data_IF_802736768733
#
_entry.id   IF_802736768733
#
_cell.length_a   1.000
_cell.length_b   1.000
_cell.length_c   1.000
_cell.angle_alpha   90.00
_cell.angle_beta   90.00
_cell.angle_gamma   90.00
#
_symmetry.space_group_name_H-M   'P 1'
#
loop_
_entity.id
_entity.type
_entity.pdbx_description
1 polymer ?
#
# COMPACT_ATOMS: atom_id res chain seq x y z
N UNK A 1 -12.84 6.64 7.31
CA UNK A 1 -13.59 7.08 8.58
C UNK A 1 -15.26 7.78 8.89
N UNK A 2 -15.88 7.19 9.09
CA UNK A 2 -17.22 7.94 9.54
C UNK A 2 -16.79 8.06 10.90
N UNK A 3 -17.12 9.44 11.17
CA UNK A 3 -17.79 10.13 12.31
C UNK A 3 -18.74 8.80 13.02
N UNK A 4 -19.24 8.61 14.25
CA UNK A 4 -20.69 7.68 14.14
C UNK A 4 -21.08 8.86 14.30
N UNK A 5 -22.72 8.38 13.77
CA UNK A 5 -23.80 9.23 13.73
C UNK A 5 -24.43 10.59 14.21
N UNK A 6 -23.59 10.94 15.48
CA UNK A 6 -24.05 11.58 16.33
C UNK A 6 -23.34 13.25 16.20
N UNK A 7 -22.25 13.22 14.96
CA UNK A 7 -21.52 14.87 14.76
C UNK A 7 -22.85 15.58 14.10
N UNK A 8 -23.72 14.87 13.67
CA UNK A 8 -24.88 15.72 12.83
C UNK A 8 -25.51 16.83 13.58
N UNK A 9 -25.97 16.60 15.03
CA UNK A 9 -26.27 17.53 16.02
C UNK A 9 -25.60 18.03 16.84
N UNK A 10 -24.12 18.45 16.74
CA UNK A 10 -23.08 18.86 17.82
C UNK A 10 -23.32 18.59 19.38
N UNK A 11 -24.12 17.54 19.09
CA UNK A 11 -23.94 16.34 20.74
C UNK A 11 -23.00 15.88 20.90
N UNK A 12 -22.11 15.82 22.11
CA UNK A 12 -21.42 14.96 22.52
C UNK A 12 -22.07 13.68 22.90
N UNK A 13 -22.02 12.92 22.71
CA UNK A 13 -22.02 11.28 23.44
C UNK A 13 -21.46 11.18 24.36
N UNK A 14 -21.52 11.35 25.37
CA UNK A 14 -20.62 11.34 26.61
C UNK A 14 -19.29 11.84 25.87
N UNK A 15 -18.62 12.08 26.75
CA UNK A 15 -17.27 13.07 26.34
C UNK A 15 -16.35 12.28 25.30
N UNK A 16 -16.81 11.45 24.87
CA UNK A 16 -15.76 10.24 23.85
C UNK A 16 -15.95 10.46 22.14
N UNK A 17 -14.78 9.95 22.02
CA UNK A 17 -14.33 10.14 20.54
C UNK A 17 -14.34 8.65 19.40
N UNK A 18 -15.20 7.85 18.55
CA UNK A 18 -15.25 7.12 18.27
C UNK A 18 -14.72 6.70 17.06
N UNK A 19 -13.85 5.92 16.56
CA UNK A 19 -13.37 6.23 15.16
C UNK A 19 -14.16 4.57 14.45
N UNK A 20 -14.52 4.28 13.45
CA UNK A 20 -15.09 2.94 13.20
C UNK A 20 -14.32 2.41 12.32
N UNK A 21 -13.53 1.18 12.49
CA UNK A 21 -12.72 0.26 11.70
C UNK A 21 -13.25 -0.26 10.87
N UNK A 22 -14.27 -0.41 9.94
CA UNK A 22 -14.71 -1.50 9.35
C UNK A 22 -16.42 -1.17 9.97
N UNK A 23 -16.71 -2.29 10.43
CA UNK A 23 -17.84 -2.77 11.39
C UNK A 23 -18.08 -2.36 12.40
N UNK A 24 -16.78 -1.94 12.80
CA UNK A 24 -16.05 -2.08 14.70
C UNK A 24 -15.90 -0.11 14.65
N UNK A 25 -16.39 -0.35 16.53
CA UNK A 25 -15.74 1.24 16.29
C UNK A 25 -14.84 1.17 17.83
N UNK A 26 -13.61 2.04 17.86
CA UNK A 26 -12.95 2.37 18.77
C UNK A 26 -13.31 2.98 19.83
N UNK A 27 -12.93 3.26 20.61
CA UNK A 27 -12.56 4.49 21.55
C UNK A 27 -11.32 5.32 21.35
N UNK A 28 -10.75 6.07 21.10
CA UNK A 28 -9.41 6.54 20.97
C UNK A 28 -9.40 7.81 21.98
N UNK A 29 -10.01 7.84 22.53
CA UNK A 29 -9.40 9.59 23.84
C UNK A 29 -11.36 9.96 24.42
N UNK A 30 -10.66 10.36 25.55
CA UNK A 30 -11.67 10.85 26.32
C UNK A 30 -10.43 12.24 26.44
N UNK A 31 -11.50 13.30 26.99
CA UNK A 31 -11.44 14.54 27.05
C UNK A 31 -10.65 15.04 28.08
N UNK A 32 -9.48 15.74 28.21
CA UNK A 32 -8.56 16.31 28.72
C UNK A 32 -8.61 16.26 30.38
N UNK A 33 -9.84 16.22 30.21
CA UNK A 33 -10.43 16.53 32.38
C UNK A 33 -10.78 15.60 32.71
N UNK A 34 -10.67 14.53 32.03
CA UNK A 34 -10.98 13.03 32.81
C UNK A 34 -10.07 12.22 32.68
N UNK A 35 -9.56 11.72 33.57
CA UNK A 35 -8.39 10.64 33.54
C UNK A 35 -8.80 9.13 33.23
N UNK A 36 -8.85 8.73 31.97
CA UNK A 36 -8.78 7.37 31.74
C UNK A 36 -9.61 6.21 33.16
N UNK A 37 -8.82 6.56 33.25
CA UNK A 37 -8.67 4.85 34.63
C UNK A 37 -9.77 5.67 35.93
N UNK A 38 -9.77 6.82 36.30
CA UNK A 38 -11.61 6.92 37.09
C UNK A 38 -12.61 7.24 36.84
N UNK A 39 -12.58 7.85 34.96
CA UNK A 39 -13.82 7.18 34.01
C UNK A 39 -14.01 5.80 34.01
N UNK A 40 -13.25 4.99 33.90
CA UNK A 40 -13.58 3.40 33.11
C UNK A 40 -13.82 2.67 34.54
N UNK A 41 -13.04 3.36 35.66
CA UNK A 41 -13.53 2.42 37.03
C UNK A 41 -14.43 2.95 37.50
N UNK A 42 -14.97 4.05 37.61
CA UNK A 42 -15.78 4.43 38.18
C UNK A 42 -18.00 4.34 37.42
N UNK A 43 -17.36 3.75 36.10
CA UNK A 43 -18.86 3.85 35.50
C UNK A 43 -19.03 2.34 34.98
N UNK A 44 -19.37 1.29 35.32
CA UNK A 44 -20.23 -0.19 35.34
C UNK A 44 -20.71 0.02 33.57
N UNK A 45 -21.06 1.23 32.64
CA UNK A 45 -21.84 1.24 31.64
C UNK A 45 -20.98 0.93 30.48
N UNK A 46 -19.95 2.02 31.08
CA UNK A 46 -18.39 2.06 30.04
C UNK A 46 -17.97 0.75 30.19
N UNK A 47 -17.22 0.48 31.48
CA UNK A 47 -16.74 -0.80 31.17
C UNK A 47 -17.24 -2.47 30.67
N UNK A 48 -19.15 -2.21 30.70
CA UNK A 48 -19.15 -3.42 29.76
C UNK A 48 -19.55 -3.08 28.34
N UNK A 49 -19.34 -1.92 28.20
CA UNK A 49 -19.18 -1.57 26.82
C UNK A 49 -18.01 -1.76 26.14
N UNK A 50 -17.00 -1.42 26.95
CA UNK A 50 -15.65 -1.75 26.61
C UNK A 50 -15.36 -3.12 26.46
N UNK A 51 -16.08 -3.99 27.82
CA UNK A 51 -15.77 -5.64 27.11
C UNK A 51 -16.58 -5.83 26.51
N UNK A 52 -17.81 -5.98 25.72
CA UNK A 52 -18.56 -5.92 24.87
C UNK A 52 -17.68 -5.63 23.08
N UNK A 53 -17.28 -4.15 23.20
CA UNK A 53 -16.38 -3.86 22.02
C UNK A 53 -15.35 -4.99 21.97
N UNK A 54 -14.13 -5.26 22.97
CA UNK A 54 -13.27 -6.11 23.30
C UNK A 54 -13.41 -7.62 22.72
N UNK A 55 -15.30 -8.16 22.92
CA UNK A 55 -15.31 -9.69 22.79
C UNK A 55 -16.04 -9.49 21.14
N UNK A 56 -16.53 -8.75 21.07
CA UNK A 56 -16.74 -8.54 19.29
C UNK A 56 -15.16 -7.74 18.30
N UNK A 57 -14.06 -7.44 18.97
CA UNK A 57 -13.26 -7.65 18.18
C UNK A 57 -12.85 -9.22 17.88
N UNK A 58 -12.26 -9.66 19.13
CA UNK A 58 -12.14 -10.85 19.38
C UNK A 58 -13.09 -12.11 18.16
N UNK A 59 -13.99 -11.53 18.58
CA UNK A 59 -15.32 -12.67 17.64
C UNK A 59 -14.50 -12.09 16.21
N UNK A 60 -14.67 -10.79 15.90
CA UNK A 60 -14.46 -10.58 14.22
C UNK A 60 -13.04 -11.02 14.06
N UNK A 61 -11.72 -10.75 14.89
CA UNK A 61 -10.46 -12.02 14.42
C UNK A 61 -10.81 -13.28 14.41
N UNK A 62 -11.26 -13.83 14.91
CA UNK A 62 -11.25 -15.54 14.98
C UNK A 62 -12.43 -15.99 13.81
N UNK A 63 -13.74 -15.39 13.46
CA UNK A 63 -14.60 -15.61 12.60
C UNK A 63 -14.37 -15.13 11.31
N UNK A 64 -14.20 -13.99 10.93
CA UNK A 64 -13.71 -13.40 9.99
C UNK A 64 -11.92 -13.15 9.28
N UNK A 65 -11.22 -12.54 10.19
CA UNK A 65 -10.50 -11.82 9.71
C UNK A 65 -9.26 -13.47 9.85
N UNK A 66 -9.33 -14.40 10.11
CA UNK A 66 -8.15 -15.31 10.49
C UNK A 66 -8.76 -16.37 9.45
N UNK A 67 -10.24 -16.60 9.12
CA UNK A 67 -10.09 -17.44 8.00
C UNK A 67 -10.05 -16.63 6.82
N UNK A 68 -10.15 -15.73 6.23
CA UNK A 68 -9.98 -14.92 5.26
C UNK A 68 -7.84 -14.86 4.84
N UNK A 69 -7.22 -14.32 6.27
CA UNK A 69 -5.95 -14.51 5.93
C UNK A 69 -5.67 -15.64 5.35
N UNK A 70 -6.03 -16.94 6.35
CA UNK A 70 -5.53 -18.12 6.28
C UNK A 70 -5.70 -18.48 4.83
N UNK A 71 -6.83 -18.57 3.99
CA UNK A 71 -7.21 -18.68 2.80
C UNK A 71 -6.59 -18.23 1.78
N UNK A 72 -5.86 -17.07 2.26
CA UNK A 72 -5.26 -16.40 1.21
C UNK A 72 -4.19 -16.71 1.16
N UNK A 73 -2.75 -16.82 2.21
CA UNK A 73 -1.74 -16.33 3.01
C UNK A 73 -1.35 -18.10 3.51
N UNK A 74 -2.30 -18.63 3.90
CA UNK A 74 -1.51 -19.98 4.47
C UNK A 74 -1.58 -20.22 6.20
N UNK A 75 -2.35 -21.22 6.82
CA UNK A 75 -2.60 -21.14 8.56
C UNK A 75 -1.76 -20.17 8.83
N UNK A 76 -0.59 -20.52 9.46
CA UNK A 76 0.36 -19.66 9.91
C UNK A 76 0.89 -18.62 9.81
N UNK A 77 0.61 -17.53 8.37
CA UNK A 77 1.03 -16.64 7.94
C UNK A 77 0.46 -15.25 9.01
N UNK A 78 -0.62 -15.49 9.63
CA UNK A 78 -1.15 -14.52 10.49
C UNK A 78 0.05 -14.32 12.02
N UNK A 79 0.29 -15.59 12.35
CA UNK A 79 0.53 -15.76 13.05
C UNK A 79 2.13 -15.29 13.39
N UNK A 80 3.28 -15.68 12.18
CA UNK A 80 4.30 -14.97 11.81
C UNK A 80 4.52 -13.69 11.53
N UNK A 81 3.33 -12.72 11.05
CA UNK A 81 3.11 -11.72 10.75
C UNK A 81 3.07 -10.70 12.17
N UNK A 82 2.26 -11.53 12.79
CA UNK A 82 1.67 -10.58 13.89
C UNK A 82 2.92 -10.90 15.63
N UNK A 83 3.60 -11.95 15.16
CA UNK A 83 4.87 -11.71 16.34
C UNK A 83 5.88 -10.78 15.32
N UNK A 84 6.01 -10.83 14.11
CA UNK A 84 7.19 -9.82 13.49
C UNK A 84 6.53 -8.55 13.98
N UNK A 85 5.18 -8.26 13.39
CA UNK A 85 5.02 -6.68 13.98
C UNK A 85 5.10 -6.65 15.66
N UNK A 86 4.84 -7.52 16.48
CA UNK A 86 5.28 -6.97 17.81
C UNK A 86 6.90 -7.01 17.87
N UNK A 87 7.21 -7.20 17.13
CA UNK A 87 8.81 -6.84 17.75
C UNK A 87 9.61 -5.60 17.48
N UNK A 88 8.11 -4.58 16.59
CA UNK A 88 8.43 -2.98 16.37
C UNK A 88 8.39 -2.68 18.37
N UNK A 89 9.09 -1.53 18.24
CA UNK A 89 9.74 -0.88 19.27
C UNK A 89 9.43 0.33 19.09
N UNK A 90 8.85 1.75 19.86
CA UNK A 90 9.56 3.12 20.07
C UNK A 90 10.52 3.22 20.43
N UNK A 91 11.58 3.40 19.89
CA UNK A 91 12.92 3.81 21.00
C UNK A 91 12.96 4.30 20.96
N UNK A 92 13.19 6.15 20.39
CA UNK A 92 13.27 7.08 20.63
C UNK A 92 12.02 7.90 21.14
N UNK A 93 11.50 7.34 22.34
CA UNK A 93 10.27 8.01 22.80
C UNK A 93 10.19 9.69 22.68
N UNK A 94 11.51 9.93 23.11
CA UNK A 94 12.00 11.87 23.42
C UNK A 94 11.74 12.25 22.27
N UNK A 95 11.77 12.14 21.05
CA UNK A 95 12.22 12.27 19.79
C UNK A 95 10.75 12.56 19.22
N UNK A 96 10.01 10.80 19.28
CA UNK A 96 8.40 11.02 18.93
C UNK A 96 7.87 12.27 19.44
N UNK A 97 7.83 12.39 21.14
CA UNK A 97 7.06 13.07 21.49
C UNK A 97 7.16 14.22 20.90
N UNK A 98 8.36 15.06 20.87
CA UNK A 98 8.60 16.45 20.44
C UNK A 98 8.16 16.39 19.25
N UNK A 99 8.16 15.41 18.32
CA UNK A 99 8.15 15.36 16.44
C UNK A 99 6.00 15.60 16.14
N UNK A 100 5.53 14.59 17.60
CA UNK A 100 3.77 15.20 17.95
C UNK A 100 3.54 16.45 18.28
N UNK A 101 4.20 17.16 19.40
CA UNK A 101 4.45 18.45 19.98
C UNK A 101 4.04 19.79 18.83
N UNK A 102 5.40 19.11 17.73
CA UNK A 102 5.25 20.47 16.93
C UNK A 102 4.56 20.08 15.49
N UNK A 103 3.85 19.01 15.58
CA UNK A 103 2.51 18.33 14.98
C UNK A 103 1.47 19.21 15.14
N UNK A 104 1.53 18.99 16.73
CA UNK A 104 -0.37 19.56 17.25
C UNK A 104 0.08 21.47 17.34
N UNK A 105 1.35 22.04 16.94
CA UNK A 105 1.08 22.91 17.31
C UNK A 105 0.29 23.57 15.86
N UNK A 106 0.65 22.90 14.45
CA UNK A 106 0.28 23.29 13.30
C UNK A 106 -1.41 22.81 12.89
N UNK A 107 -1.54 21.37 13.79
CA UNK A 107 -2.41 20.90 13.08
C UNK A 107 -3.02 20.08 14.93
N UNK A 108 -4.10 20.90 15.51
CA UNK A 108 -4.95 20.33 17.23
C UNK A 108 -5.46 19.52 16.65
N UNK A 109 -6.37 19.68 15.94
CA UNK A 109 -7.01 18.14 15.33
C UNK A 109 -6.67 17.05 15.34
N UNK A 110 -5.08 16.94 14.81
CA UNK A 110 -4.60 15.57 15.06
C UNK A 110 -4.13 14.67 16.37
N UNK A 111 -4.43 14.98 17.95
CA UNK A 111 -4.49 15.11 18.65
C UNK A 111 -4.56 13.70 18.77
N UNK A 112 -6.00 13.20 18.56
CA UNK A 112 -6.20 11.73 18.63
C UNK A 112 -5.79 10.50 17.87
N UNK A 113 -4.98 11.38 16.82
CA UNK A 113 -4.28 10.29 15.73
C UNK A 113 -3.38 9.83 16.41
N UNK A 114 -2.50 11.14 17.00
CA UNK A 114 -1.47 10.54 17.43
C UNK A 114 -1.18 9.60 18.82
N UNK A 115 -2.25 10.09 19.28
CA UNK A 115 -2.46 9.29 20.87
C UNK A 115 -2.63 7.96 20.24
N UNK A 116 -3.40 7.45 19.50
CA UNK A 116 -3.75 6.26 18.97
C UNK A 116 -2.62 5.48 18.60
N UNK A 117 -1.68 6.36 17.48
CA UNK A 117 -0.23 5.82 17.26
C UNK A 117 0.30 5.21 18.51
N UNK A 118 0.33 6.29 18.98
CA UNK A 118 1.35 6.00 20.58
C UNK A 118 1.26 4.67 20.85
N UNK A 119 -0.48 4.98 21.54
CA UNK A 119 -0.96 3.46 22.19
C UNK A 119 -0.75 2.17 21.45
N UNK A 120 -0.83 2.31 20.46
CA UNK A 120 -0.75 1.23 19.66
C UNK A 120 0.62 0.37 19.44
N UNK A 121 1.36 1.63 19.64
CA UNK A 121 3.30 1.64 19.53
C UNK A 121 3.48 0.95 20.63
N UNK A 122 2.97 1.10 21.93
CA UNK A 122 3.30 1.06 23.23
C UNK A 122 2.89 -0.21 23.72
N UNK A 123 2.08 -1.01 22.81
CA UNK A 123 1.15 -2.21 22.78
C UNK A 123 2.06 -3.68 22.80
N UNK A 124 2.58 -4.35 24.02
CA UNK A 124 3.47 -5.38 24.08
C UNK A 124 3.10 -6.61 22.28
N UNK A 125 2.18 -6.90 22.07
CA UNK A 125 1.45 -7.87 21.14
C UNK A 125 0.84 -6.67 20.14
N UNK A 126 0.58 -6.59 19.06
CA UNK A 126 0.74 -6.01 17.69
C UNK A 126 0.10 -6.97 17.04
N UNK A 127 -1.65 -6.53 16.27
CA UNK A 127 -2.52 -7.59 15.52
C UNK A 127 -2.80 -6.94 14.22
N UNK A 128 -3.03 -7.70 13.41
CA UNK A 128 -3.59 -7.50 12.05
C UNK A 128 -4.81 -6.79 12.58
N UNK A 129 -5.37 -6.04 12.08
CA UNK A 129 -6.96 -4.92 12.26
C UNK A 129 -7.72 -5.62 11.25
N UNK A 130 -7.23 -5.39 9.90
CA UNK A 130 -8.21 -5.68 8.64
C UNK A 130 -7.44 -6.20 7.62
N UNK A 131 -7.88 -6.82 7.04
CA UNK A 131 -7.35 -7.32 5.23
C UNK A 131 -8.82 -6.80 4.53
N UNK A 132 -8.52 -5.90 3.52
CA UNK A 132 -9.72 -5.50 2.65
C UNK A 132 -10.03 -6.48 1.97
N UNK A 133 -10.59 -5.73 0.74
CA UNK A 133 -11.34 -6.77 -0.59
C UNK A 133 -9.65 -7.31 -1.49
N UNK A 134 -9.00 -6.10 -1.42
CA UNK A 134 -8.09 -6.75 -2.63
C UNK A 134 -7.32 -7.36 -2.07
N UNK A 135 -7.11 -7.54 -0.62
CA UNK A 135 -5.92 -8.65 0.41
C UNK A 135 -5.02 -7.78 1.02
N UNK A 136 -5.16 -6.24 1.03
CA UNK A 136 -3.97 -5.38 1.68
C UNK A 136 -4.84 -5.87 3.04
N UNK A 137 -3.20 -5.98 4.00
CA UNK A 137 -3.16 -6.32 5.56
C UNK A 137 -3.17 -4.68 6.17
N UNK A 138 -4.14 -4.37 6.94
CA UNK A 138 -3.93 -2.91 7.59
C UNK A 138 -4.07 -3.23 9.23
N UNK A 139 -2.53 -2.89 9.94
CA UNK A 139 -2.36 -2.49 11.31
C UNK A 139 -1.83 -1.45 11.81
N UNK A 140 -1.57 -0.79 12.80
CA UNK A 140 -1.49 0.38 13.44
C UNK A 140 0.16 1.03 12.42
N UNK A 141 0.83 0.37 12.41
CA UNK A 141 1.85 1.07 11.34
C UNK A 141 1.47 1.49 10.16
N UNK A 142 0.72 0.79 9.34
CA UNK A 142 -0.24 1.16 8.15
C UNK A 142 -0.96 2.41 8.05
N UNK A 143 -1.33 2.81 8.73
CA UNK A 143 -1.93 4.19 9.36
C UNK A 143 -1.09 5.24 9.59
N UNK A 144 0.13 4.90 9.83
CA UNK A 144 1.01 5.91 10.77
C UNK A 144 1.51 6.51 9.66
N UNK A 145 2.14 7.87 9.63
CA UNK A 145 2.79 8.74 8.61
C UNK A 145 4.21 8.66 8.92
N UNK A 146 5.06 8.31 7.73
CA UNK A 146 5.97 7.88 7.12
C UNK A 146 7.25 8.53 8.15
N UNK A 147 6.53 9.32 8.63
CA UNK A 147 7.73 10.51 9.62
C UNK A 147 8.17 9.50 10.93
N UNK A 148 7.13 8.65 11.35
CA UNK A 148 6.99 8.14 12.64
C UNK A 148 8.02 6.92 12.01
N UNK A 149 8.16 6.09 11.32
CA UNK A 149 9.22 4.68 11.17
C UNK A 149 10.43 5.64 12.00
N UNK A 150 10.85 6.67 11.99
CA UNK A 150 12.60 7.26 12.15
C UNK A 150 12.56 7.15 13.69
N UNK A 151 11.34 6.65 14.56
CA UNK A 151 10.68 6.41 16.16
C UNK A 151 11.46 4.98 16.34
N UNK A 152 11.42 4.24 15.58
CA UNK A 152 10.98 2.96 15.55
C UNK A 152 12.01 1.89 15.22
N UNK A 153 12.21 0.83 15.53
CA UNK A 153 13.85 -0.06 15.85
C UNK A 153 13.62 -0.98 14.48
N UNK A 154 13.71 -0.28 13.18
CA UNK A 154 13.76 -0.87 12.15
C UNK A 154 15.02 -0.84 11.66
N UNK A 155 15.32 -1.85 11.10
CA UNK A 155 16.93 -2.77 10.68
C UNK A 155 16.77 -2.53 9.32
N UNK A 156 15.48 -3.05 8.74
CA UNK A 156 15.72 -2.52 6.96
C UNK A 156 14.45 -2.32 6.70
N UNK A 157 14.40 -1.41 5.65
CA UNK A 157 13.11 -0.67 5.28
C UNK A 157 13.64 -1.03 3.32
N UNK A 158 13.05 -2.15 2.91
CA UNK A 158 13.02 -1.88 1.77
C UNK A 158 12.15 -1.81 0.84
N UNK A 159 11.89 -0.52 0.33
CA UNK A 159 10.55 0.19 -0.95
C UNK A 159 10.93 -0.27 -2.04
N UNK A 160 9.49 -0.21 -2.69
CA UNK A 160 9.75 -0.19 -4.44
C UNK A 160 9.29 0.76 -5.08
N UNK A 161 10.57 1.21 -5.72
CA UNK A 161 10.19 2.96 -6.20
C UNK A 161 9.14 2.57 -7.43
N UNK A 162 8.47 3.58 -7.72
CA UNK A 162 7.15 3.39 -8.48
C UNK A 162 6.06 2.62 -8.16
N UNK A 163 5.88 1.71 -7.25
CA UNK A 163 5.29 0.40 -6.95
C UNK A 163 4.02 0.52 -7.76
N UNK A 164 2.91 1.03 -7.69
CA UNK A 164 1.59 1.13 -8.51
C UNK A 164 1.83 1.49 -9.92
N UNK A 165 2.72 2.00 -10.71
CA UNK A 165 3.14 2.26 -12.29
C UNK A 165 3.66 1.26 -12.38
N UNK A 166 4.80 0.20 -11.52
CA UNK A 166 5.22 -0.63 -12.15
C UNK A 166 4.37 -1.49 -12.32
N UNK A 167 3.16 -2.06 -11.06
CA UNK A 167 2.46 -2.71 -11.25
C UNK A 167 1.24 -3.27 -12.57
N UNK A 168 1.18 -2.10 -13.06
CA UNK A 168 0.72 -1.08 -14.12
C UNK A 168 1.07 -2.08 -15.16
N UNK A 169 2.50 -2.63 -15.79
CA UNK A 169 3.40 -2.71 -16.85
C UNK A 169 2.78 -4.33 -16.79
N UNK A 170 2.53 -5.12 -15.81
CA UNK A 170 1.48 -6.50 -15.89
C UNK A 170 0.12 -6.28 -16.41
N UNK A 171 -0.37 -4.95 -16.05
CA UNK A 171 -1.85 -5.52 -17.35
C UNK A 171 -0.77 -4.59 -18.44
N UNK A 172 -0.57 -3.83 -19.06
CA UNK A 172 0.38 -3.44 -20.47
C UNK A 172 0.70 -5.35 -21.10
N UNK A 173 1.86 -5.61 -20.34
CA UNK A 173 1.64 -7.01 -20.51
C UNK A 173 0.65 -7.89 -20.89
N UNK A 174 0.05 -8.04 -20.16
CA UNK A 174 -0.78 -9.06 -20.04
C UNK A 174 -2.18 -8.84 -21.18
N UNK A 175 -2.73 -7.78 -21.52
CA UNK A 175 -3.26 -6.71 -22.49
C UNK A 175 -2.60 -7.18 -24.30
N UNK A 176 -1.36 -7.62 -24.33
CA UNK A 176 -0.69 -7.61 -25.37
C UNK A 176 -0.50 -9.33 -25.29
N UNK A 177 -1.03 -9.83 -24.84
CA UNK A 177 -0.49 -11.38 -24.30
C UNK A 177 1.14 -11.62 -24.56
N UNK A 178 1.97 -10.78 -23.97
CA UNK A 178 3.04 -11.27 -23.71
C UNK A 178 3.36 -12.25 -22.47
N UNK A 179 3.78 -13.03 -22.37
CA UNK A 179 4.29 -14.45 -21.73
C UNK A 179 4.87 -13.26 -20.69
N UNK A 180 5.09 -14.18 -19.19
CA UNK A 180 5.92 -13.57 -17.89
C UNK A 180 7.22 -13.48 -18.25
N UNK A 181 7.27 -14.64 -18.89
CA UNK A 181 8.92 -14.84 -19.20
C UNK A 181 9.42 -13.76 -20.26
N UNK A 182 8.60 -13.30 -21.50
CA UNK A 182 8.96 -12.33 -21.88
C UNK A 182 8.66 -11.35 -21.29
N UNK A 183 8.06 -11.06 -20.87
CA UNK A 183 7.25 -9.39 -19.75
C UNK A 183 8.88 -9.52 -18.91
N UNK A 184 9.45 -10.33 -18.53
CA UNK A 184 10.63 -10.13 -17.58
C UNK A 184 11.84 -9.89 -17.96
N UNK A 185 12.06 -10.65 -19.28
CA UNK A 185 12.96 -10.12 -20.38
C UNK A 185 13.11 -8.41 -20.80
N UNK A 186 11.57 -7.88 -21.10
CA UNK A 186 11.94 -6.48 -21.98
C UNK A 186 12.10 -5.82 -20.46
N UNK A 187 11.38 -6.18 -18.93
CA UNK A 187 11.51 -5.30 -17.80
C UNK A 187 13.13 -5.63 -17.48
N UNK A 188 13.67 -6.69 -17.42
CA UNK A 188 15.15 -6.55 -17.67
C UNK A 188 16.22 -5.75 -18.70
N UNK A 189 15.81 -5.83 -19.60
CA UNK A 189 16.62 -5.09 -20.60
C UNK A 189 16.26 -4.12 -20.33
N UNK A 190 15.46 -3.23 -20.14
CA UNK A 190 15.14 -1.57 -19.49
C UNK A 190 15.98 -1.12 -18.63
N UNK A 191 17.33 -1.56 -17.95
CA UNK A 191 17.69 -1.79 -16.43
C UNK A 191 19.66 -1.53 -17.67
N UNK A 192 19.37 -2.34 -18.98
CA UNK A 192 20.73 -2.16 -19.35
C UNK A 192 20.41 -1.26 -20.97
N UNK A 193 19.53 -0.27 -20.77
CA UNK A 193 19.10 1.11 -21.66
C UNK A 193 20.08 2.03 -21.22
N UNK A 194 21.36 2.39 -22.15
CA UNK A 194 22.33 3.51 -21.57
C UNK A 194 21.49 5.03 -22.28
N UNK A 195 20.89 4.60 -23.79
CA UNK A 195 20.60 6.06 -23.96
C UNK A 195 18.71 5.66 -24.00
N UNK A 196 18.04 6.81 -22.97
CA UNK A 196 16.55 6.84 -23.19
C UNK A 196 16.04 7.37 -24.38
N UNK A 197 17.01 8.23 -25.19
CA UNK A 197 16.39 8.80 -26.22
C UNK A 197 15.46 8.32 -27.10
N UNK A 198 15.97 7.04 -27.75
CA UNK A 198 15.38 5.18 -28.39
C UNK A 198 15.47 4.52 -27.72
N UNK A 199 14.51 4.36 -26.86
CA UNK A 199 14.05 2.93 -26.16
C UNK A 199 14.01 1.32 -27.14
N UNK A 200 13.14 1.75 -28.48
CA UNK A 200 12.79 0.81 -29.39
C UNK A 200 14.41 0.19 -29.46
N UNK A 201 15.32 1.20 -29.92
CA UNK A 201 16.26 0.80 -30.84
C UNK A 201 17.47 -0.46 -29.88
N UNK A 202 17.27 0.67 -28.31
CA UNK A 202 18.42 0.23 -28.18
C UNK A 202 17.80 -1.31 -27.36
N UNK A 203 16.48 -1.53 -26.99
CA UNK A 203 16.15 -2.51 -27.03
C UNK A 203 16.51 -3.83 -28.18
N UNK A 204 15.65 -3.58 -29.17
CA UNK A 204 15.73 -4.34 -30.08
C UNK A 204 17.44 -5.05 -30.35
N UNK A 205 18.52 -4.74 -29.59
CA UNK A 205 19.46 -4.88 -29.68
C UNK A 205 19.77 -5.70 -28.66
N UNK A 206 19.05 -6.12 -27.07
CA UNK A 206 19.15 -7.19 -26.38
C UNK A 206 17.68 -7.82 -26.47
N UNK A 207 16.88 -7.54 -26.60
CA UNK A 207 15.59 -8.41 -27.14
C UNK A 207 14.99 -8.93 -28.30
N UNK A 208 14.52 -10.12 -28.55
CA UNK A 208 14.20 -10.26 -30.03
C UNK A 208 12.76 -9.41 -30.19
N UNK A 209 13.15 -8.56 -31.61
CA UNK A 209 12.13 -7.94 -32.09
C UNK A 209 10.79 -8.29 -31.98
N UNK A 210 10.22 -9.48 -32.85
CA UNK A 210 8.72 -9.91 -32.41
C UNK A 210 8.14 -9.35 -31.05
N UNK A 211 9.14 -9.66 -30.22
CA UNK A 211 8.50 -9.34 -28.36
C UNK A 211 8.29 -8.06 -28.30
N UNK A 212 8.58 -7.10 -29.53
CA UNK A 212 8.46 -5.78 -29.42
C UNK A 212 7.51 -5.25 -30.05
N UNK A 213 7.23 -5.68 -31.13
CA UNK A 213 6.33 -5.50 -32.24
C UNK A 213 5.09 -4.97 -31.70
N UNK A 214 4.28 -5.90 -30.98
CA UNK A 214 2.96 -5.60 -30.24
C UNK A 214 2.70 -4.20 -29.02
N UNK A 215 3.97 -3.79 -28.71
CA UNK A 215 4.65 -2.58 -27.80
C UNK A 215 3.97 -1.54 -28.40
N UNK A 216 3.79 -0.43 -28.10
CA UNK A 216 3.70 1.34 -28.45
C UNK A 216 5.09 1.80 -27.97
N UNK A 217 5.67 2.71 -28.52
CA UNK A 217 6.81 3.16 -28.06
C UNK A 217 6.20 4.22 -26.78
N UNK A 218 5.29 5.04 -26.44
CA UNK A 218 4.80 5.38 -25.37
C UNK A 218 4.79 4.01 -24.54
N UNK A 219 4.39 2.88 -24.77
CA UNK A 219 4.05 2.09 -23.51
C UNK A 219 5.65 1.96 -23.03
N UNK A 220 6.75 1.25 -24.15
CA UNK A 220 8.02 0.90 -23.92
C UNK A 220 8.71 2.30 -22.71
N UNK A 221 8.31 3.38 -23.18
CA UNK A 221 8.79 4.36 -22.45
C UNK A 221 8.74 4.48 -21.13
N UNK A 222 7.13 4.41 -20.90
CA UNK A 222 6.54 4.34 -19.61
C UNK A 222 7.20 2.89 -18.55
N UNK A 223 7.12 1.16 -19.23
CA UNK A 223 8.00 0.84 -18.78
C UNK A 223 9.28 0.83 -18.44
N UNK A 224 9.92 1.66 -19.20
CA UNK A 224 11.14 1.98 -19.22
C UNK A 224 11.29 2.73 -17.55
N UNK A 225 10.75 4.07 -17.56
CA UNK A 225 10.47 4.99 -16.61
C UNK A 225 10.26 4.28 -15.57
N UNK A 226 9.30 3.48 -15.43
CA UNK A 226 8.52 2.81 -14.31
C UNK A 226 9.20 1.83 -13.33
N UNK A 227 9.82 1.11 -14.65
CA UNK A 227 11.35 -0.53 -14.05
C UNK A 227 12.07 0.31 -13.58
N UNK A 228 13.13 1.57 -13.61
CA UNK A 228 14.13 2.40 -13.59
C UNK A 228 13.43 3.33 -12.76
N UNK A 229 13.00 3.42 -11.83
CA UNK A 229 12.50 4.18 -10.82
C UNK A 229 12.22 5.84 -11.02
N UNK A 230 12.32 5.92 -12.51
CA UNK A 230 12.67 7.70 -13.03
C UNK A 230 11.08 8.12 -13.37
N UNK A 231 10.43 7.80 -13.27
CA UNK A 231 8.48 8.03 -13.30
C UNK A 231 8.49 9.73 -12.93
N UNK A 232 8.73 9.49 -11.58
CA UNK A 232 8.63 10.80 -10.93
C UNK A 232 9.53 11.89 -11.06
N UNK A 233 10.69 11.53 -11.29
CA UNK A 233 11.71 12.37 -11.56
C UNK A 233 11.60 13.44 -13.02
N UNK A 234 11.26 12.15 -13.91
CA UNK A 234 11.24 12.82 -15.06
C UNK A 234 9.59 13.65 -15.32
N UNK A 235 8.64 13.59 -14.15
CA UNK A 235 7.62 14.45 -14.48
C UNK A 235 7.64 15.44 -13.12
N UNK A 236 8.61 15.74 -12.39
CA UNK A 236 9.11 16.57 -11.55
C UNK A 236 9.63 17.67 -12.45
N UNK A 237 10.80 17.10 -13.50
CA UNK A 237 11.26 18.23 -14.40
C UNK A 237 10.64 18.86 -15.40
N UNK A 238 9.35 18.40 -15.69
CA UNK A 238 8.63 18.89 -16.86
C UNK A 238 7.79 20.20 -15.98
N UNK A 239 7.36 19.62 -14.42
CA UNK A 239 6.61 20.82 -13.78
C UNK A 239 7.34 20.74 -12.23
N UNK A 240 8.88 22.04 -12.69
CA UNK A 240 9.56 22.33 -11.35
C UNK A 240 8.74 22.98 -10.02
N UNK A 241 7.71 23.88 -10.83
CA UNK A 241 6.59 24.37 -9.57
C UNK A 241 5.82 23.34 -8.60
N UNK A 242 5.91 21.99 -8.99
CA UNK A 242 5.08 20.99 -7.87
C UNK A 242 6.22 20.43 -7.41
N UNK A 243 6.25 20.11 -5.72
CA UNK A 243 6.94 19.08 -5.33
C UNK A 243 6.69 17.88 -5.29
N UNK A 244 7.65 16.83 -5.38
CA UNK A 244 8.16 15.57 -5.83
C UNK A 244 6.24 14.21 -5.17
N UNK A 245 5.77 15.20 -4.15
CA UNK A 245 5.02 14.13 -3.52
C UNK A 245 3.34 15.12 -3.91
N UNK A 246 3.26 15.82 -3.98
CA UNK A 246 2.42 16.61 -4.60
C UNK A 246 1.48 16.27 -6.06
N UNK A 247 2.90 15.69 -6.80
CA UNK A 247 2.83 15.38 -8.24
C UNK A 247 2.29 14.06 -8.20
N UNK A 248 2.94 13.02 -7.11
CA UNK A 248 2.55 11.90 -7.23
C UNK A 248 1.05 11.48 -6.62
N UNK A 249 0.78 12.29 -5.35
CA UNK A 249 -0.49 12.47 -4.99
C UNK A 249 -1.69 12.91 -6.20
N UNK A 250 -1.25 14.08 -6.86
CA UNK A 250 -2.41 14.44 -8.05
C UNK A 250 -2.45 13.24 -8.91
N UNK A 251 -1.44 12.67 -9.69
CA UNK A 251 -1.23 11.69 -10.55
C UNK A 251 -2.13 10.40 -9.73
N UNK A 252 -2.05 9.71 -9.06
CA UNK A 252 -2.67 8.76 -8.58
C UNK A 252 -3.71 9.39 -8.33
N UNK A 253 -4.81 10.18 -8.26
CA UNK A 253 -6.02 10.89 -7.96
C UNK A 253 -6.53 11.03 -9.21
N UNK A 254 -5.55 11.60 -10.33
CA UNK A 254 -6.10 12.09 -11.48
C UNK A 254 -6.60 10.58 -12.55
N UNK A 255 -5.26 10.11 -12.32
CA UNK A 255 -4.77 8.81 -13.38
C UNK A 255 -5.69 7.56 -12.96
N UNK A 256 -4.65 7.09 -11.99
CA UNK A 256 -4.56 5.60 -11.64
C UNK A 256 -6.11 4.89 -11.03
N UNK A 257 -6.43 6.37 -10.08
CA UNK A 257 -7.46 6.09 -8.84
C UNK A 257 -8.92 7.07 -9.39
N UNK A 258 -8.93 7.95 -10.11
CA UNK A 258 -9.77 8.18 -10.61
C UNK A 258 -11.35 8.29 -11.00
N UNK A 259 -12.45 8.37 -10.19
CA UNK A 259 -13.55 7.92 -10.38
C UNK A 259 -14.09 8.10 -11.54
N UNK A 260 -13.54 9.17 -12.99
CA UNK A 260 -14.04 9.31 -13.70
C UNK A 260 -13.63 8.29 -14.62
N UNK A 261 -14.32 8.23 -15.59
CA UNK A 261 -14.26 7.63 -17.09
C UNK A 261 -13.40 8.88 -18.07
N UNK A 262 -13.87 10.22 -18.21
CA UNK A 262 -13.03 11.28 -18.88
C UNK A 262 -11.77 11.58 -17.76
N UNK A 263 -10.93 12.25 -18.60
CA UNK A 263 -9.71 13.32 -18.25
C UNK A 263 -10.23 14.30 -18.03
N UNK A 264 -10.98 15.33 -17.07
CA UNK A 264 -11.40 16.36 -17.16
C UNK A 264 -10.44 17.18 -17.81
N UNK A 265 -10.85 18.64 -18.56
CA UNK A 265 -9.66 19.48 -19.17
C UNK A 265 -9.40 20.20 -17.65
N UNK A 266 -9.80 19.80 -16.58
CA UNK A 266 -9.30 20.93 -15.56
C UNK A 266 -8.01 19.63 -14.65
N UNK A 267 -7.81 18.35 -15.13
CA UNK A 267 -6.93 17.42 -14.26
C UNK A 267 -5.91 17.62 -15.08
N UNK A 268 -5.07 18.68 -15.26
CA UNK A 268 -3.65 18.85 -15.54
C UNK A 268 -2.94 18.35 -15.80
N UNK A 269 -2.88 17.39 -14.67
CA UNK A 269 -1.52 15.98 -14.49
C UNK A 269 -2.09 14.76 -15.27
N UNK A 270 -3.54 14.59 -15.50
CA UNK A 270 -4.11 13.62 -16.46
C UNK A 270 -4.02 13.69 -17.65
N UNK A 271 -4.13 14.89 -18.45
CA UNK A 271 -4.05 16.24 -19.52
C UNK A 271 -2.54 15.25 -20.21
N UNK A 272 -1.38 16.02 -19.23
CA UNK A 272 -0.57 15.80 -19.29
C UNK A 272 0.66 14.23 -19.14
N UNK A 273 -0.40 13.53 -19.03
CA UNK A 273 -0.24 12.12 -18.66
C UNK A 273 -0.44 11.29 -20.09
N UNK A 274 -1.64 11.77 -20.49
CA UNK A 274 -2.15 11.20 -21.57
C UNK A 274 -1.77 11.79 -23.04
N UNK A 275 -1.09 12.71 -23.02
CA UNK A 275 -0.12 13.38 -24.03
C UNK A 275 1.38 12.36 -24.05
N UNK A 276 1.92 12.58 -22.99
CA UNK A 276 3.16 11.76 -22.91
C UNK A 276 2.88 10.10 -23.29
N UNK A 277 1.66 9.60 -22.45
CA UNK A 277 1.41 8.18 -22.82
C UNK A 277 0.45 8.04 -23.38
N UNK A 278 0.09 7.92 -24.12
CA UNK A 278 -1.27 8.16 -24.51
C UNK A 278 -2.18 6.34 -25.09
N UNK A 279 -1.04 5.95 -25.44
CA UNK A 279 -1.82 4.27 -25.24
C UNK A 279 -2.01 4.07 -24.08
N UNK A 280 -1.52 4.10 -23.00
CA UNK A 280 -0.95 3.84 -21.41
C UNK A 280 -2.67 4.39 -20.95
N UNK A 281 -2.20 5.67 -21.25
CA UNK A 281 -3.64 6.39 -21.28
C UNK A 281 -4.81 5.23 -21.23
N UNK A 282 -4.98 5.20 -22.67
CA UNK A 282 -5.97 4.33 -23.52
C UNK A 282 -6.67 3.16 -22.75
N UNK A 283 -5.25 2.30 -22.34
CA UNK A 283 -5.76 0.84 -20.99
C UNK A 283 -6.17 1.13 -19.84
N UNK A 284 -5.38 2.44 -19.12
CA UNK A 284 -5.94 2.63 -18.08
C UNK A 284 -7.60 3.00 -17.95
N UNK A 285 -8.06 3.87 -19.14
CA UNK A 285 -9.54 4.08 -19.40
C UNK A 285 -9.80 3.14 -20.03
N UNK A 286 -9.55 2.05 -20.31
CA UNK A 286 -10.18 0.57 -21.09
C UNK A 286 -10.73 -0.14 -20.04
N UNK A 287 -9.90 -0.20 -18.56
CA UNK A 287 -10.07 -0.51 -17.07
C UNK A 287 -11.50 -0.34 -16.73
N UNK A 288 -11.70 1.09 -16.70
CA UNK A 288 -12.82 1.77 -16.24
C UNK A 288 -14.17 2.07 -17.31
N UNK A 289 -14.04 1.54 -18.49
CA UNK A 289 -14.99 1.68 -19.35
C UNK A 289 -15.92 0.07 -19.32
N UNK A 290 -17.23 0.26 -19.50
CA UNK A 290 -18.20 -0.86 -19.12
C UNK A 290 -17.64 -1.63 -20.59
N UNK A 291 -17.10 -0.77 -22.15
CA UNK A 291 -17.21 -1.65 -23.26
C UNK A 291 -15.95 -2.83 -23.03
N UNK A 292 -14.95 -3.19 -22.03
CA UNK A 292 -14.02 -3.66 -22.47
C UNK A 292 -14.58 -4.40 -20.91
N UNK A 293 -15.39 -4.86 -20.77
CA UNK A 293 -15.50 -5.52 -19.11
C UNK A 293 -15.19 -6.85 -18.99
N UNK A 294 -14.81 -7.73 -20.45
CA UNK A 294 -15.08 -9.26 -20.24
C UNK A 294 -13.65 -9.42 -19.55
N UNK A 295 -12.37 -8.98 -20.05
CA UNK A 295 -11.30 -9.21 -19.73
C UNK A 295 -10.77 -8.54 -18.46
N UNK A 296 -11.18 -7.91 -18.01
CA UNK A 296 -11.29 -7.44 -16.58
C UNK A 296 -12.57 -8.23 -15.68
N UNK A 297 -13.84 -8.39 -15.98
CA UNK A 297 -13.87 -9.72 -15.48
C UNK A 297 -13.70 -10.81 -15.01
N UNK A 298 -13.03 -11.55 -16.39
CA UNK A 298 -12.25 -12.13 -16.51
C UNK A 298 -10.76 -12.42 -14.99
N UNK A 299 -10.12 -11.31 -15.13
CA UNK A 299 -8.74 -11.35 -13.70
C UNK A 299 -9.42 -10.61 -12.70
N UNK A 300 -10.75 -10.75 -12.26
CA UNK A 300 -11.79 -10.05 -10.83
C UNK A 300 -11.87 -11.34 -10.59
N UNK A 301 -12.65 -12.01 -11.72
CA UNK A 301 -13.28 -13.73 -11.49
C UNK A 301 -12.03 -14.69 -11.28
N UNK A 302 -11.12 -14.57 -11.54
CA UNK A 302 -9.73 -15.80 -11.61
C UNK A 302 -9.14 -15.09 -9.86
N UNK A 303 -9.66 -13.80 -9.60
CA UNK A 303 -8.94 -13.47 -8.25
C UNK A 303 -10.02 -13.62 -7.20
N UNK A 304 -11.10 -13.49 -7.64
CA UNK A 304 -11.91 -13.78 -6.40
C UNK A 304 -12.04 -12.34 -5.44
N UNK A 305 -12.17 -11.39 -6.73
CA UNK A 305 -11.89 -9.74 -6.66
C UNK A 305 -13.64 -9.42 -6.82
N UNK A 306 -13.92 -8.26 -5.99
CA UNK A 306 -15.24 -7.82 -6.43
C UNK A 306 -15.05 -6.15 -6.46
N UNK A 307 -15.78 -5.37 -6.80
CA UNK A 307 -15.77 -3.73 -7.31
C UNK A 307 -17.52 -3.34 -7.09
N UNK A 308 -17.72 -2.45 -6.49
CA UNK A 308 -19.09 -1.46 -6.27
C UNK A 308 -19.36 -0.87 -7.82
N UNK A 309 -18.15 -0.45 -8.31
CA UNK A 309 -18.02 0.73 -9.73
C UNK A 309 -16.76 0.20 -10.53
N UNK A 310 -17.49 0.40 -11.51
CA UNK A 310 -16.36 0.08 -12.50
C UNK A 310 -14.82 0.90 -12.18
N UNK A 311 -14.93 2.27 -12.33
CA UNK A 311 -13.55 3.09 -12.41
C UNK A 311 -12.44 2.42 -10.75
N UNK A 312 -13.25 1.53 -10.11
CA UNK A 312 -12.45 0.97 -8.76
C UNK A 312 -11.89 -0.35 -9.16
N UNK A 313 -12.31 -1.06 -10.36
CA UNK A 313 -11.70 -2.09 -10.49
C UNK A 313 -10.11 -2.12 -11.03
N UNK A 314 -9.37 -1.08 -11.57
CA UNK A 314 -8.13 -0.96 -11.25
C UNK A 314 -7.27 -1.09 -10.43
N UNK A 315 -8.22 -0.18 -9.75
CA UNK A 315 -7.36 0.05 -8.06
C UNK A 315 -7.11 -1.01 -7.41
N UNK A 316 -8.37 -1.41 -7.64
CA UNK A 316 -8.43 -3.20 -6.46
C UNK A 316 -7.75 -4.27 -7.57
N UNK A 317 -7.56 -4.27 -8.69
CA UNK A 317 -6.65 -4.99 -9.50
C UNK A 317 -5.20 -4.84 -8.84
N UNK A 318 -4.60 -3.55 -8.72
CA UNK A 318 -2.97 -3.26 -9.04
C UNK A 318 -2.88 -3.62 -7.22
N UNK A 319 -3.64 -3.30 -6.27
CA UNK A 319 -3.99 -3.53 -4.90
C UNK A 319 -4.08 -4.82 -4.93
N UNK A 320 -4.43 -5.75 -5.31
CA UNK A 320 -4.56 -7.17 -4.91
C UNK A 320 -2.88 -7.72 -5.59
N UNK A 321 -2.94 -7.18 -6.65
CA UNK A 321 -1.60 -7.64 -7.41
C UNK A 321 -0.33 -7.21 -6.60
N UNK A 322 -0.18 -6.35 -6.26
CA UNK A 322 0.62 -5.46 -4.67
C UNK A 322 0.59 -6.62 -3.39
N UNK A 323 -0.75 -7.11 -3.31
CA UNK A 323 -0.82 -7.76 -1.94
C UNK A 323 -0.22 -9.02 -2.09
N UNK A 324 -0.56 -9.88 -3.38
CA UNK A 324 -0.30 -11.12 -3.63
C UNK A 324 1.37 -11.04 -3.58
N UNK A 325 2.22 -10.11 -4.23
CA UNK A 325 3.63 -9.69 -4.38
C UNK A 325 3.88 -9.80 -2.79
N UNK A 326 3.83 -8.98 -1.87
CA UNK A 326 4.14 -9.35 -0.60
C UNK A 326 3.83 -9.90 0.19
N UNK A 327 3.04 -10.52 -0.12
CA UNK A 327 1.99 -11.65 0.75
C UNK A 327 3.56 -13.04 0.36
N UNK A 328 3.90 -13.20 -0.79
CA UNK A 328 4.69 -14.47 -1.42
C UNK A 328 6.32 -13.72 -0.56
N UNK A 329 6.53 -12.50 -0.65
CA UNK A 329 7.47 -12.31 -0.28
C UNK A 329 8.00 -12.22 1.16
N UNK A 330 6.81 -12.00 1.70
CA UNK A 330 7.22 -12.55 3.30
C UNK A 330 6.66 -13.98 3.30
N UNK A 331 6.00 -14.96 2.99
CA UNK A 331 5.99 -16.31 2.87
C UNK A 331 7.17 -16.86 2.57
N UNK A 332 8.19 -16.50 1.69
CA UNK A 332 9.68 -16.97 1.27
C UNK A 332 10.82 -16.78 2.47
N UNK A 333 10.26 -15.17 3.00
CA UNK A 333 11.05 -14.87 4.37
C UNK A 333 11.03 -16.06 5.24
N UNK A 334 9.43 -16.28 5.78
CA UNK A 334 8.91 -16.86 7.41
C UNK A 334 9.81 -18.39 6.75
N UNK A 335 9.67 -18.44 5.33
CA UNK A 335 10.39 -19.93 5.58
C UNK A 335 11.60 -20.43 6.12
N UNK A 336 12.57 -19.06 5.61
CA UNK A 336 13.57 -19.15 6.49
C UNK A 336 14.04 -18.14 7.72
N UNK A 337 12.87 -18.24 8.30
CA UNK A 337 12.39 -17.79 10.05
C UNK A 337 13.25 -16.13 9.83
N UNK A 338 13.14 -15.72 9.04
CA UNK A 338 13.03 -14.17 9.12
C UNK A 338 11.70 -13.35 10.00
N UNK A 339 12.25 -12.34 10.56
CA UNK A 339 11.06 -11.22 10.98
C UNK A 339 11.28 -10.16 10.06
N UNK A 340 9.67 -10.35 9.48
CA UNK A 340 9.08 -9.29 8.22
C UNK A 340 7.75 -8.89 8.34
N UNK A 341 7.32 -8.05 8.25
CA UNK A 341 5.97 -7.34 7.77
C UNK A 341 6.31 -6.35 6.90
N UNK A 342 5.33 -6.07 6.21
CA UNK A 342 4.97 -5.07 5.00
C UNK A 342 4.04 -4.27 5.75
N UNK A 343 4.46 -2.71 4.96
CA UNK A 343 3.82 -1.36 4.92
C UNK A 343 3.46 -1.19 3.62
N UNK A 344 2.12 -1.28 2.75
CA UNK A 344 1.96 -1.18 1.74
C UNK A 344 2.98 -1.74 0.91
N UNK A 345 4.03 -0.96 -0.01
CA UNK A 345 4.79 -1.42 -0.25
C UNK A 345 6.20 -1.36 -0.41
N UNK A 346 5.95 -1.37 1.04
CA UNK A 346 7.63 -1.43 1.43
C UNK A 346 7.94 -2.74 2.70
N UNK A 347 8.86 -3.57 2.54
CA UNK A 347 9.13 -4.59 3.69
C UNK A 347 10.01 -4.08 4.58
N UNK A 348 9.25 -4.19 5.81
CA UNK A 348 10.39 -3.93 7.20
C UNK A 348 10.43 -4.70 8.09
N UNK A 349 11.80 -5.15 8.66
CA UNK A 349 12.22 -6.43 9.30
C UNK A 349 12.80 -5.26 10.68
N UNK A 350 12.36 -5.77 11.56
CA UNK A 350 12.42 -4.81 12.81
C UNK A 350 13.94 -5.30 13.18
N UNK A 351 14.46 -4.29 13.71
CA UNK A 351 15.75 -4.90 14.45
C UNK A 351 15.50 -5.55 15.70
N UNK A 352 16.64 -6.56 15.86
CA UNK A 352 16.62 -7.91 16.88
C UNK A 352 17.68 -8.21 16.89
N UNK A 353 17.57 -8.96 18.07
CA UNK A 353 19.04 -9.99 18.93
C UNK A 353 19.62 -11.39 18.09
N UNK A 354 18.51 -11.97 17.34
CA UNK A 354 18.43 -13.00 16.39
C UNK A 354 20.13 -13.08 15.29
N UNK A 355 20.70 -14.10 15.67
CA UNK A 355 21.23 -13.85 14.81
C UNK A 355 21.40 -14.58 13.45
N UNK A 356 19.73 -14.78 13.32
CA UNK A 356 19.29 -14.89 12.01
C UNK A 356 18.26 -13.89 11.76
N UNK A 357 18.94 -12.62 11.14
CA UNK A 357 18.58 -11.43 10.66
C UNK A 357 19.08 -11.47 9.23
N UNK A 358 18.48 -11.07 7.91
CA UNK A 358 18.64 -10.77 6.60
C UNK A 358 19.40 -9.76 6.75
N UNK A 359 20.35 -9.88 5.80
CA UNK A 359 20.77 -8.02 5.31
C UNK A 359 19.72 -7.69 4.41
N UNK A 360 20.22 -6.56 4.14
CA UNK A 360 19.40 -5.53 2.93
C UNK A 360 19.38 -6.26 1.91
N UNK A 361 20.14 -6.56 1.19
CA UNK A 361 20.58 -7.59 -0.28
C UNK A 361 19.99 -8.78 -0.60
N UNK A 362 19.60 -9.27 0.87
CA UNK A 362 18.79 -10.86 0.92
C UNK A 362 17.43 -10.78 0.37
N UNK A 363 16.89 -9.18 1.49
CA UNK A 363 15.68 -9.24 1.28
C UNK A 363 15.14 -8.47 -0.09
N UNK A 364 15.86 -8.02 -0.72
CA UNK A 364 15.95 -7.29 -2.17
C UNK A 364 15.79 -8.54 -3.19
N UNK A 365 16.90 -9.31 -2.76
CA UNK A 365 16.76 -10.69 -4.05
C UNK A 365 15.34 -11.37 -3.95
N UNK A 366 14.83 -11.07 -2.57
CA UNK A 366 13.97 -12.21 -2.95
C UNK A 366 12.49 -11.54 -3.40
N UNK A 367 12.41 -9.92 -3.22
CA UNK A 367 11.80 -9.39 -3.67
C UNK A 367 11.93 -9.41 -5.44
N UNK A 368 12.97 -9.43 -5.77
CA UNK A 368 13.23 -9.54 -7.39
C UNK A 368 12.77 -10.29 -8.21
N UNK A 369 13.16 -11.92 -6.82
CA UNK A 369 12.89 -13.23 -7.46
C UNK A 369 11.13 -13.28 -7.44
N UNK A 370 10.20 -12.58 -6.68
CA UNK A 370 9.22 -12.29 -6.70
C UNK A 370 8.15 -11.76 -7.62
N UNK A 371 8.88 -10.33 -7.67
CA UNK A 371 8.52 -9.92 -9.01
C UNK A 371 9.03 -10.60 -10.50
N UNK A 372 9.95 -10.88 -10.69
CA UNK A 372 10.26 -11.51 -11.84
C UNK A 372 9.08 -12.82 -12.05
N UNK A 373 8.36 -13.50 -11.55
CA UNK A 373 7.11 -14.44 -11.59
C UNK A 373 5.79 -13.54 -11.77
N UNK A 374 6.18 -12.52 -11.64
CA UNK A 374 5.14 -11.18 -12.58
C UNK A 374 5.35 -11.29 -13.64
N UNK A 375 7.08 -11.39 -13.95
CA UNK A 375 7.08 -10.70 -15.49
C UNK A 375 7.52 -8.85 -15.26
N UNK A 376 7.79 -8.50 -14.05
CA UNK A 376 8.69 -7.68 -13.50
C UNK A 376 9.42 -7.25 -12.97
N UNK A 377 10.72 -6.06 -13.25
CA UNK A 377 11.60 -5.87 -12.26
C UNK A 377 11.96 -4.25 -12.08
N UNK A 378 11.00 -4.23 -11.06
CA UNK A 378 11.46 -2.76 -10.44
C UNK A 378 12.93 -3.02 -9.69
N UNK A 379 13.18 -1.15 -9.71
CA UNK A 379 14.08 -0.62 -8.92
C UNK A 379 13.64 -0.72 -7.43
N UNK A 380 14.14 -0.98 -6.22
CA UNK A 380 14.42 -0.73 -4.77
C UNK A 380 15.05 0.25 -4.15
N UNK A 381 14.78 0.89 -3.17
CA UNK A 381 15.68 1.63 -2.52
C UNK A 381 15.84 1.09 -0.81
#
# INVERSE_FOLDING_TARGET
MGQASHSRNGNRVGEYYYYQVGKYSTIYSIPEDVELEKATTSNARVLKYLQKESEQIQKYRQNVLQPLISNRFGADFQKQYEVSLSKIRLVDKQGFRAFVEQRLEVKPEGRLYYEYIREGLLEKEKHIHKIDTSGRIYHILTNAKREIKQYLNIAISADCKNSHPVLFNYFIFWFHHISRADAYTISSAMHHIDDASNIRESLSKIVASNLLDSLQDDELKYIYETSTGQLWDNIVRKYPEYDRIEIKEKMFAQVFYSNSEKVEWYYKFGNAFQEQYPNVMRLIKAWKMQENREWIDAYMTKNKLSYDKPEAALSIAMMNLEARIFGEVLKRMYRKRWRAFHIHDCIIVPQTTSKNQPSRDEVISIMKDVYKVCGLLPTFD
#
